data_IF_345402632572
#
_entry.id   IF_345402632572
#
_cell.length_a   1.000
_cell.length_b   1.000
_cell.length_c   1.000
_cell.angle_alpha   90.00
_cell.angle_beta   90.00
_cell.angle_gamma   90.00
#
_symmetry.space_group_name_H-M   'P 1'
#
loop_
_entity.id
_entity.type
_entity.pdbx_description
1 polymer ?
#
# COMPACT_ATOMS: atom_id res chain seq x y z
N UNK A 1 -33.46 -19.23 -0.41
CA UNK A 1 -32.75 -17.95 0.28
C UNK A 1 -31.38 -17.86 -0.14
N UNK A 2 -30.74 -16.84 -1.25
CA UNK A 2 -29.63 -16.77 -1.35
C UNK A 2 -29.15 -15.87 -0.70
N UNK A 3 -28.08 -16.47 -0.05
CA UNK A 3 -27.01 -15.44 1.01
C UNK A 3 -26.28 -14.72 -0.27
N UNK A 4 -26.75 -13.81 -0.35
CA UNK A 4 -25.41 -12.30 -0.92
C UNK A 4 -24.37 -12.60 -0.45
N UNK A 5 -23.16 -13.22 -0.91
CA UNK A 5 -21.56 -12.76 -0.31
C UNK A 5 -21.07 -11.94 -0.99
N UNK A 6 -20.64 -11.14 0.26
CA UNK A 6 -19.81 -9.73 -0.71
C UNK A 6 -18.61 -10.46 -0.40
N UNK A 7 -17.73 -9.84 -1.49
CA UNK A 7 -16.44 -10.20 -1.66
C UNK A 7 -15.02 -8.93 -1.46
N UNK A 8 -14.87 -8.75 -0.19
CA UNK A 8 -13.83 -7.67 -0.27
C UNK A 8 -12.28 -8.05 -0.58
N UNK A 9 -11.77 -7.10 -1.90
CA UNK A 9 -10.45 -6.54 -2.40
C UNK A 9 -9.71 -5.70 -2.21
N UNK A 10 -8.70 -5.87 -2.48
CA UNK A 10 -7.69 -4.60 -1.63
C UNK A 10 -7.85 -3.78 -2.66
N UNK A 11 -7.62 -2.75 -2.22
CA UNK A 11 -7.38 -1.30 -3.38
C UNK A 11 -5.97 -1.35 -3.36
N UNK A 12 -5.83 -0.09 -4.69
CA UNK A 12 -4.42 -0.02 -5.13
C UNK A 12 -3.33 0.51 -4.14
N UNK A 13 -3.90 1.53 -2.46
CA UNK A 13 -3.61 1.39 -1.43
C UNK A 13 -3.03 0.80 -0.39
N UNK A 14 -3.56 -0.07 -0.19
CA UNK A 14 -3.44 -1.10 0.33
C UNK A 14 -2.50 -2.26 -0.04
N UNK A 15 -2.36 -2.08 -1.10
CA UNK A 15 -1.04 -2.88 -2.18
C UNK A 15 0.44 -2.24 -1.67
N UNK A 16 0.05 -0.93 -1.86
CA UNK A 16 1.39 -0.16 -1.51
C UNK A 16 1.75 0.13 0.03
N UNK A 17 0.66 0.16 1.01
CA UNK A 17 1.06 -0.01 2.26
C UNK A 17 1.37 -0.69 2.49
N UNK A 18 0.92 -2.45 2.07
CA UNK A 18 1.64 -3.78 2.37
C UNK A 18 2.68 -3.49 1.73
N UNK A 19 3.32 -3.13 1.18
CA UNK A 19 5.07 -3.14 0.33
C UNK A 19 5.99 -2.37 1.01
N UNK A 20 5.27 -1.06 1.24
CA UNK A 20 6.47 -0.40 2.33
C UNK A 20 6.39 -1.07 3.98
N UNK A 21 5.43 -1.81 4.32
CA UNK A 21 5.61 -2.65 5.57
C UNK A 21 6.68 -3.67 5.88
N UNK A 22 6.55 -4.26 4.62
CA UNK A 22 7.57 -5.26 4.46
C UNK A 22 9.14 -4.99 4.53
N UNK A 23 9.04 -3.57 3.55
CA UNK A 23 10.58 -2.88 3.54
C UNK A 23 10.80 -2.41 4.51
N UNK A 24 9.81 -2.10 5.34
CA UNK A 24 10.55 -1.88 6.84
C UNK A 24 10.71 -3.12 7.59
N UNK A 25 9.97 -4.25 7.85
CA UNK A 25 10.15 -5.45 8.62
C UNK A 25 11.47 -5.76 7.61
N UNK A 26 11.50 -5.82 6.64
CA UNK A 26 12.70 -6.45 5.73
C UNK A 26 14.09 -5.56 5.93
N UNK A 27 14.18 -4.83 7.34
CA UNK A 27 15.32 -4.36 7.68
C UNK A 27 15.81 -3.38 6.58
N UNK A 28 14.98 -2.45 5.73
CA UNK A 28 15.51 -1.90 4.40
C UNK A 28 16.26 -2.57 3.01
N UNK A 29 16.44 -3.50 3.29
CA UNK A 29 17.22 -4.76 2.41
C UNK A 29 17.35 -4.91 1.00
N UNK A 30 15.53 -4.74 0.45
CA UNK A 30 15.24 -4.68 -0.58
C UNK A 30 14.66 -3.99 -1.36
N UNK A 31 15.88 -3.03 -1.86
CA UNK A 31 16.12 -1.91 -2.77
C UNK A 31 14.71 -1.83 -3.89
N UNK A 32 14.64 -3.57 -4.18
CA UNK A 32 12.94 -3.95 -5.18
C UNK A 32 12.02 -3.55 -5.01
N UNK A 33 11.64 -3.67 -3.74
CA UNK A 33 10.37 -3.61 -3.16
C UNK A 33 10.29 -1.90 -3.17
N UNK A 34 11.43 -1.63 -2.59
CA UNK A 34 11.00 -0.03 -2.61
C UNK A 34 10.60 0.99 -4.23
N UNK A 35 11.00 0.14 -5.46
CA UNK A 35 11.19 0.77 -6.51
C UNK A 35 9.94 0.07 -7.27
N UNK A 36 8.94 -1.18 -6.57
CA UNK A 36 7.27 -1.36 -6.91
C UNK A 36 6.91 -0.37 -6.61
N UNK A 37 6.89 -0.22 -5.43
CA UNK A 37 5.82 1.21 -4.96
C UNK A 37 6.45 2.53 -5.67
N UNK A 38 7.48 2.99 -5.84
CA UNK A 38 7.67 4.04 -6.97
C UNK A 38 7.24 3.75 -8.30
N UNK A 39 6.85 2.79 -8.86
CA UNK A 39 6.37 2.39 -9.70
C UNK A 39 4.85 2.58 -10.08
N UNK A 40 4.23 1.91 -9.01
CA UNK A 40 2.81 2.34 -8.92
C UNK A 40 2.48 3.36 -8.40
N UNK A 41 3.30 4.70 -8.14
CA UNK A 41 3.26 5.82 -7.29
C UNK A 41 3.44 6.64 -8.70
N UNK A 42 4.22 6.19 -9.64
CA UNK A 42 4.25 7.02 -10.58
C UNK A 42 3.12 6.85 -11.82
N UNK A 43 2.94 5.79 -11.69
CA UNK A 43 1.77 4.98 -12.80
C UNK A 43 -0.03 5.39 -12.87
N UNK A 44 0.19 5.29 -11.19
CA UNK A 44 -1.23 5.52 -10.52
C UNK A 44 -1.51 7.17 -9.52
N UNK A 45 -0.53 8.27 -10.03
CA UNK A 45 -0.45 9.47 -9.47
C UNK A 45 -1.68 10.05 -9.19
N UNK A 46 -2.18 10.31 -10.34
CA UNK A 46 -3.34 10.65 -10.07
C UNK A 46 -5.03 10.53 -9.66
N UNK A 47 -4.33 8.64 -9.62
CA UNK A 47 -5.64 8.00 -8.80
C UNK A 47 -5.84 7.72 -7.35
N UNK A 48 -4.66 7.77 -6.77
CA UNK A 48 -3.95 7.26 -5.41
C UNK A 48 -5.25 8.47 -4.50
N UNK A 49 -5.41 7.69 -3.53
CA UNK A 49 -5.91 8.52 -2.44
C UNK A 49 -4.54 8.50 -1.58
N UNK A 50 -3.95 10.14 -1.23
CA UNK A 50 -2.83 10.27 -0.71
C UNK A 50 -3.11 10.24 0.77
N UNK A 51 -4.42 11.06 1.00
CA UNK A 51 -4.49 11.50 2.10
C UNK A 51 -4.79 9.76 3.32
N UNK A 52 -5.58 9.09 2.10
CA UNK A 52 -5.74 7.59 3.20
C UNK A 52 -3.86 7.06 3.36
N UNK A 53 -3.48 6.98 2.20
CA UNK A 53 -2.07 6.73 2.00
C UNK A 53 -1.53 7.11 3.28
N UNK A 54 -1.58 8.25 3.68
CA UNK A 54 -0.68 9.33 4.71
C UNK A 54 -1.42 8.77 5.99
N UNK A 55 -2.22 8.72 6.17
CA UNK A 55 -3.08 8.38 7.41
C UNK A 55 -2.94 7.20 8.16
N UNK A 56 -3.05 6.15 6.61
CA UNK A 56 -2.27 4.75 7.09
C UNK A 56 -1.04 4.09 7.82
N UNK A 57 -0.09 5.39 6.87
CA UNK A 57 1.47 5.43 6.99
C UNK A 57 1.72 5.66 8.12
N UNK A 58 1.39 6.97 8.97
CA UNK A 58 1.13 7.40 9.90
C UNK A 58 0.91 6.14 10.85
N UNK A 59 -0.56 5.54 10.79
CA UNK A 59 -0.95 4.43 12.06
C UNK A 59 0.27 3.17 12.25
N UNK A 60 0.40 3.14 10.56
CA UNK A 60 1.37 1.81 10.88
C UNK A 60 2.84 1.87 10.77
N UNK A 61 3.22 3.45 11.09
CA UNK A 61 4.60 3.93 11.35
C UNK A 61 5.74 3.68 10.00
N UNK A 62 5.18 3.54 9.11
CA UNK A 62 5.76 3.51 8.12
C UNK A 62 6.53 4.84 7.41
N UNK A 63 6.37 5.55 8.04
CA UNK A 63 6.70 7.02 7.78
C UNK A 63 7.97 7.17 8.42
N UNK A 64 9.42 7.69 7.98
CA UNK A 64 10.85 7.59 9.24
C UNK A 64 10.60 8.52 10.44
#
# INVERSE_FOLDING_TARGET
MSTNKLIYIASTEDIVLQKLRWYKIADNYSQKQWRDVLGVLKTRRKILDFDYLRLWSNYLKLTP
#
